data_IF_522498668068
#
_entry.id   IF_522498668068
#
_cell.length_a   1.000
_cell.length_b   1.000
_cell.length_c   1.000
_cell.angle_alpha   90.00
_cell.angle_beta   90.00
_cell.angle_gamma   90.00
#
_symmetry.space_group_name_H-M   'P 1'
#
loop_
_entity.id
_entity.type
_entity.pdbx_description
1 polymer ?
#
# COMPACT_ATOMS: atom_id res chain seq x y z
N UNK A 1 -77.89 13.71 -5.83
CA UNK A 1 -77.83 12.32 -6.17
C UNK A 1 -76.24 12.99 -7.29
N UNK A 2 -75.10 12.79 -6.85
CA UNK A 2 -73.92 13.51 -7.34
C UNK A 2 -73.84 11.68 -7.61
N UNK A 3 -73.28 11.26 -8.39
CA UNK A 3 -72.87 10.29 -9.26
C UNK A 3 -71.19 10.77 -9.03
N UNK A 4 -70.34 10.06 -8.27
CA UNK A 4 -68.93 9.61 -8.40
C UNK A 4 -68.55 9.08 -9.88
N UNK A 5 -67.64 9.61 -10.70
CA UNK A 5 -67.29 9.18 -11.77
C UNK A 5 -65.71 8.56 -11.32
N UNK A 6 -65.59 6.98 -11.09
CA UNK A 6 -64.11 6.65 -10.72
C UNK A 6 -63.57 6.66 -11.96
N UNK A 7 -62.32 6.89 -11.79
CA UNK A 7 -61.35 6.81 -13.05
C UNK A 7 -60.52 5.51 -12.50
N UNK A 8 -60.63 5.26 -14.23
CA UNK A 8 -59.70 3.29 -13.80
C UNK A 8 -58.15 3.82 -13.41
N UNK A 9 -57.11 3.08 -13.06
CA UNK A 9 -55.55 3.36 -12.76
C UNK A 9 -54.82 2.72 -13.99
N UNK A 10 -54.51 3.78 -14.39
CA UNK A 10 -53.30 3.85 -15.33
C UNK A 10 -52.71 2.65 -15.37
N UNK A 11 -52.53 1.42 -16.14
CA UNK A 11 -51.40 0.67 -15.89
C UNK A 11 -49.93 1.20 -16.28
N UNK A 12 -49.03 0.97 -15.45
CA UNK A 12 -47.93 1.01 -15.21
C UNK A 12 -46.67 0.28 -16.80
N UNK A 13 -46.78 1.28 -17.85
CA UNK A 13 -45.48 1.24 -18.54
C UNK A 13 -44.12 0.74 -18.05
N UNK A 14 -43.94 -1.11 -18.03
CA UNK A 14 -43.04 -1.54 -17.68
C UNK A 14 -42.05 -1.17 -18.78
N UNK A 15 -41.08 0.58 -18.54
CA UNK A 15 -39.97 0.80 -19.25
C UNK A 15 -39.08 -0.34 -19.37
N UNK A 16 -38.79 -1.22 -20.60
CA UNK A 16 -38.07 -2.08 -21.03
C UNK A 16 -36.21 -1.54 -20.62
N UNK A 17 -35.51 -1.59 -20.08
CA UNK A 17 -34.22 -1.13 -20.54
C UNK A 17 -33.48 -1.92 -21.66
N UNK A 18 -32.58 -1.19 -22.44
CA UNK A 18 -32.21 -1.66 -23.44
C UNK A 18 -30.66 -2.46 -22.57
N UNK A 19 -30.51 -3.92 -23.11
CA UNK A 19 -29.73 -4.69 -22.26
C UNK A 19 -28.18 -4.36 -23.13
N UNK A 20 -27.58 -3.84 -22.09
CA UNK A 20 -26.04 -3.43 -22.52
C UNK A 20 -25.69 -4.84 -22.92
N UNK A 21 -25.00 -4.37 -24.07
CA UNK A 21 -24.31 -5.65 -24.95
C UNK A 21 -23.04 -5.53 -24.27
N UNK A 22 -21.82 -6.56 -23.49
CA UNK A 22 -20.99 -7.16 -22.65
C UNK A 22 -19.92 -6.95 -23.89
N UNK A 23 -18.84 -6.10 -24.02
CA UNK A 23 -17.94 -6.23 -24.65
C UNK A 23 -17.48 -7.00 -24.50
N UNK A 24 -16.75 -8.17 -25.54
CA UNK A 24 -16.20 -9.61 -24.71
C UNK A 24 -14.81 -9.43 -24.24
N UNK A 25 -14.06 -10.57 -24.02
CA UNK A 25 -12.76 -10.21 -23.64
C UNK A 25 -11.76 -10.09 -24.71
N UNK A 26 -10.97 -9.69 -25.11
CA UNK A 26 -10.00 -9.69 -25.92
C UNK A 26 -8.53 -10.01 -25.43
N UNK A 27 -8.56 -11.19 -25.33
CA UNK A 27 -6.95 -11.96 -24.97
C UNK A 27 -6.23 -11.48 -25.86
N UNK A 28 -5.57 -10.59 -25.26
CA UNK A 28 -4.30 -10.20 -25.72
C UNK A 28 -3.22 -11.48 -25.32
N UNK A 29 -2.32 -11.55 -26.18
CA UNK A 29 -1.14 -12.93 -25.53
C UNK A 29 -0.17 -11.77 -25.01
N UNK A 30 -0.16 -11.37 -23.63
CA UNK A 30 1.61 -10.79 -23.34
C UNK A 30 2.38 -11.64 -23.45
N UNK A 31 3.02 -11.08 -24.13
CA UNK A 31 4.69 -11.60 -24.31
C UNK A 31 5.50 -11.04 -23.10
N UNK A 32 6.30 -12.36 -22.61
CA UNK A 32 6.94 -11.94 -20.98
C UNK A 32 8.27 -11.30 -21.93
N UNK A 33 8.65 -10.03 -20.84
CA UNK A 33 9.86 -9.64 -21.35
C UNK A 33 10.91 -10.90 -21.04
N UNK A 34 11.43 -11.52 -22.09
CA UNK A 34 12.82 -11.70 -21.92
C UNK A 34 13.72 -11.67 -20.72
N UNK A 35 13.75 -12.48 -19.53
CA UNK A 35 15.10 -12.20 -18.90
C UNK A 35 16.60 -12.28 -19.31
N UNK A 36 17.26 -10.69 -18.89
CA UNK A 36 19.05 -11.15 -19.48
C UNK A 36 20.02 -11.68 -18.28
N UNK A 37 20.45 -12.67 -19.69
CA UNK A 37 21.11 -13.86 -19.25
C UNK A 37 22.16 -13.21 -18.40
N UNK A 38 22.38 -13.95 -17.05
CA UNK A 38 23.74 -13.51 -15.97
C UNK A 38 24.99 -13.74 -17.01
N UNK A 39 25.83 -13.56 -17.39
CA UNK A 39 27.34 -13.48 -17.67
C UNK A 39 27.85 -13.62 -16.17
N UNK A 40 28.19 -14.95 -16.44
CA UNK A 40 29.49 -15.70 -14.77
C UNK A 40 30.76 -14.91 -15.94
N UNK A 41 31.51 -14.45 -14.82
CA UNK A 41 32.95 -13.63 -15.33
C UNK A 41 33.34 -13.29 -14.69
N UNK A 42 34.34 -13.27 -13.60
CA UNK A 42 35.58 -12.76 -13.22
C UNK A 42 35.93 -12.80 -11.67
N UNK A 43 36.35 -13.94 -11.17
CA UNK A 43 36.39 -14.14 -9.37
C UNK A 43 38.48 -13.19 -9.78
N UNK A 44 38.07 -12.13 -9.01
CA UNK A 44 40.02 -11.97 -9.23
C UNK A 44 40.14 -11.94 -7.75
N UNK A 45 41.00 -13.19 -7.33
CA UNK A 45 41.78 -13.33 -6.23
C UNK A 45 42.30 -12.31 -5.50
N UNK A 46 42.40 -10.77 -4.57
CA UNK A 46 43.56 -10.55 -4.36
C UNK A 46 43.75 -10.70 -2.93
N UNK A 47 44.49 -11.95 -2.46
CA UNK A 47 45.80 -12.02 -1.62
C UNK A 47 45.81 -10.59 -0.56
N UNK A 48 45.94 -10.48 0.22
CA UNK A 48 46.39 -9.48 1.05
C UNK A 48 46.59 -9.58 2.64
N UNK A 49 47.03 -10.10 3.29
CA UNK A 49 47.57 -9.49 4.95
C UNK A 49 46.11 -9.05 5.92
N UNK A 50 46.36 -9.94 7.06
CA UNK A 50 46.58 -9.97 8.45
C UNK A 50 46.91 -8.86 9.01
N UNK A 51 45.69 -8.32 9.75
CA UNK A 51 45.97 -7.91 11.40
C UNK A 51 44.68 -7.80 12.27
N UNK A 52 45.09 -8.64 13.81
CA UNK A 52 43.87 -9.12 14.25
C UNK A 52 43.14 -7.98 15.06
N UNK A 53 41.86 -8.51 15.17
CA UNK A 53 41.09 -7.51 15.90
C UNK A 53 40.06 -7.93 16.27
N UNK A 54 39.99 -8.59 17.56
CA UNK A 54 38.92 -9.29 18.26
C UNK A 54 37.17 -8.93 18.11
N UNK A 55 36.72 -9.23 17.56
CA UNK A 55 35.28 -8.94 17.16
C UNK A 55 34.39 -9.96 18.07
N UNK A 56 33.95 -9.30 19.46
CA UNK A 56 32.59 -9.83 19.80
C UNK A 56 31.66 -9.86 18.68
N UNK A 57 30.96 -11.16 18.42
CA UNK A 57 29.87 -11.20 17.82
C UNK A 57 28.50 -11.84 18.59
N UNK A 58 27.81 -10.62 19.02
CA UNK A 58 26.70 -10.70 18.95
C UNK A 58 25.66 -9.92 18.46
N UNK A 59 24.42 -10.70 18.19
CA UNK A 59 23.13 -10.45 17.35
C UNK A 59 23.63 -9.89 16.07
N UNK A 60 22.42 -11.22 15.86
CA UNK A 60 21.95 -11.48 14.66
C UNK A 60 20.93 -10.51 14.48
N UNK A 61 21.34 -9.13 14.24
CA UNK A 61 20.23 -8.60 13.09
C UNK A 61 20.42 -8.03 12.15
N UNK A 62 19.63 -8.46 11.22
CA UNK A 62 19.29 -8.73 9.82
C UNK A 62 19.56 -6.96 9.57
N UNK A 63 20.59 -6.60 9.30
CA UNK A 63 20.71 -5.31 9.00
C UNK A 63 19.94 -4.90 8.20
N UNK A 64 19.57 -4.28 7.89
CA UNK A 64 19.39 -3.53 6.67
C UNK A 64 20.38 -2.30 6.63
N UNK A 65 21.20 -2.27 5.58
CA UNK A 65 22.28 -1.50 5.80
C UNK A 65 21.78 -0.64 4.66
N UNK A 66 21.23 1.10 4.94
CA UNK A 66 21.31 2.10 4.22
C UNK A 66 19.88 2.69 4.54
N UNK A 67 18.42 2.06 4.90
CA UNK A 67 17.39 3.13 5.17
C UNK A 67 17.51 3.22 6.61
N UNK A 68 17.17 4.61 7.07
CA UNK A 68 17.02 5.26 8.27
C UNK A 68 16.13 4.74 8.94
N UNK A 69 15.92 4.73 10.37
CA UNK A 69 15.14 4.06 10.82
C UNK A 69 13.60 5.05 10.33
N UNK A 70 12.20 4.46 10.05
CA UNK A 70 11.08 5.07 9.54
C UNK A 70 10.19 5.28 10.75
N UNK A 71 9.93 6.43 10.55
CA UNK A 71 8.38 6.33 11.53
C UNK A 71 7.37 7.32 10.71
N UNK A 72 6.29 6.50 11.11
CA UNK A 72 4.94 7.71 10.57
C UNK A 72 4.69 8.02 11.95
N UNK A 73 4.33 9.60 11.56
CA UNK A 73 3.12 10.32 12.44
C UNK A 73 2.04 10.90 12.61
N UNK A 74 0.75 10.24 13.30
CA UNK A 74 -0.20 10.45 12.80
C UNK A 74 -1.23 11.88 13.29
N UNK A 75 -1.16 12.64 12.21
CA UNK A 75 -1.35 14.10 12.29
C UNK A 75 -2.27 14.81 13.31
N UNK A 76 -3.85 13.82 13.80
CA UNK A 76 -4.79 14.16 14.44
C UNK A 76 -4.35 13.57 15.71
N UNK A 77 -3.12 12.44 16.36
CA UNK A 77 -3.36 12.23 17.73
C UNK A 77 -1.52 12.52 17.84
N UNK A 78 -0.48 12.71 16.96
CA UNK A 78 0.29 13.12 17.49
C UNK A 78 0.99 11.85 17.77
N UNK A 79 0.92 10.74 17.44
CA UNK A 79 1.10 8.94 17.77
C UNK A 79 2.34 8.70 16.54
N UNK A 80 3.41 8.34 16.99
CA UNK A 80 4.86 8.04 16.70
C UNK A 80 4.25 6.42 15.93
N UNK A 81 4.36 6.12 15.22
CA UNK A 81 4.28 4.64 14.45
C UNK A 81 5.89 4.20 14.02
N UNK A 82 6.66 3.19 14.60
CA UNK A 82 7.93 2.60 14.22
C UNK A 82 7.50 1.47 13.15
N UNK A 83 8.39 1.87 12.05
CA UNK A 83 8.20 0.98 10.87
C UNK A 83 9.21 0.05 11.07
N UNK A 84 8.88 -0.69 11.65
CA UNK A 84 10.18 -2.06 11.69
C UNK A 84 11.21 -2.92 10.90
N UNK A 85 10.33 -3.87 9.96
CA UNK A 85 10.18 -4.11 9.03
C UNK A 85 9.76 -4.16 7.80
N UNK A 86 9.95 -4.56 6.87
CA UNK A 86 9.25 -5.04 5.19
C UNK A 86 8.37 -5.37 5.58
N UNK A 87 7.11 -5.14 4.88
CA UNK A 87 5.57 -5.54 4.43
C UNK A 87 5.13 -4.84 5.76
N UNK A 88 4.80 -3.92 6.64
CA UNK A 88 4.35 -3.30 7.73
C UNK A 88 3.22 -3.36 6.97
N UNK A 89 1.95 -3.60 7.83
CA UNK A 89 0.65 -3.72 7.35
C UNK A 89 -0.14 -2.74 8.30
N UNK A 90 -0.52 -1.70 7.80
CA UNK A 90 -1.70 -0.70 8.97
C UNK A 90 -2.83 -0.36 8.18
N UNK A 91 -3.82 -0.24 9.20
CA UNK A 91 -5.11 -0.67 9.17
C UNK A 91 -5.57 -0.60 10.82
N UNK A 92 -7.14 -1.42 10.47
CA UNK A 92 -8.30 -1.36 11.38
C UNK A 92 -8.14 -2.41 12.20
N UNK A 93 -7.73 -3.88 11.82
CA UNK A 93 -8.12 -5.19 12.22
C UNK A 93 -6.47 -5.22 13.12
N UNK A 94 -7.35 -5.38 14.32
CA UNK A 94 -5.53 -5.11 15.54
C UNK A 94 -4.99 -6.88 15.09
N UNK A 95 -5.99 -7.91 14.37
CA UNK A 95 -5.01 -9.54 14.59
C UNK A 95 -4.46 -9.93 13.03
N UNK A 96 -4.73 -8.75 12.17
CA UNK A 96 -4.08 -9.23 11.21
C UNK A 96 -3.49 -7.82 10.42
N UNK A 97 -2.58 -6.76 11.19
CA UNK A 97 -2.07 -5.77 10.83
C UNK A 97 -0.59 -5.32 11.83
N UNK A 98 0.04 -4.79 11.49
CA UNK A 98 1.35 -4.87 12.67
C UNK A 98 1.30 -3.63 13.20
N UNK A 99 0.04 -2.00 12.61
CA UNK A 99 -0.44 -1.30 13.35
C UNK A 99 -2.07 -0.94 13.28
N UNK A 100 -2.46 -0.90 14.28
CA UNK A 100 -4.12 -0.35 14.50
C UNK A 100 -4.05 0.59 14.46
N UNK A 101 -4.71 1.33 13.61
CA UNK A 101 -5.07 2.85 13.31
C UNK A 101 -6.07 2.83 14.45
N UNK A 102 -6.43 3.76 15.46
CA UNK A 102 -7.61 3.94 16.52
C UNK A 102 -8.21 5.39 15.35
N UNK A 103 -9.45 5.03 14.47
CA UNK A 103 -9.90 5.59 14.08
C UNK A 103 -11.50 5.77 14.89
N UNK A 104 -12.70 6.86 14.54
CA UNK A 104 -13.86 7.04 15.37
C UNK A 104 -14.55 6.14 13.87
N UNK A 105 -14.58 6.42 12.44
CA UNK A 105 -14.87 5.95 11.74
C UNK A 105 -14.35 4.87 10.81
N UNK A 106 -15.16 4.20 10.18
CA UNK A 106 -15.13 3.12 9.50
C UNK A 106 -14.49 3.13 8.16
N UNK A 107 -13.78 4.57 7.76
CA UNK A 107 -13.34 4.70 6.14
C UNK A 107 -12.36 3.69 6.11
N UNK A 108 -11.46 3.80 7.56
CA UNK A 108 -10.13 2.94 7.11
C UNK A 108 -10.65 1.48 7.37
N UNK A 109 -9.90 0.87 5.78
CA UNK A 109 -9.87 -0.21 5.65
C UNK A 109 -9.21 -1.52 6.66
N UNK A 110 -9.90 -2.94 6.67
CA UNK A 110 -9.37 -3.64 7.92
C UNK A 110 -7.57 -3.77 7.76
N UNK A 111 -6.78 -4.47 6.89
CA UNK A 111 -5.48 -3.93 6.20
C UNK A 111 -5.78 -2.86 5.20
N UNK A 112 -4.95 -2.23 5.42
CA UNK A 112 -5.45 -0.93 4.67
C UNK A 112 -4.27 -0.69 3.28
N UNK A 113 -3.23 -0.53 3.74
CA UNK A 113 -2.34 -0.34 2.80
C UNK A 113 -0.59 -0.86 4.13
N UNK A 114 0.11 -0.84 2.97
CA UNK A 114 1.79 -1.72 3.74
C UNK A 114 2.65 -0.79 3.44
N UNK A 115 3.40 -0.69 4.34
CA UNK A 115 5.10 -0.25 4.03
C UNK A 115 6.27 -1.70 3.42
N UNK A 116 7.08 -1.25 1.81
CA UNK A 116 7.25 -2.33 1.45
C UNK A 116 9.17 -1.69 1.76
N UNK A 117 10.00 -2.11 2.41
CA UNK A 117 11.56 -2.29 2.32
C UNK A 117 12.05 -2.72 1.46
N UNK A 118 12.75 -2.38 -0.05
CA UNK A 118 13.70 -2.69 -1.16
C UNK A 118 14.68 -1.89 -1.34
N UNK A 119 15.74 -2.97 -1.55
CA UNK A 119 16.65 -1.68 -1.88
C UNK A 119 17.36 -1.02 -0.83
N UNK A 120 17.36 -0.66 0.29
CA UNK A 120 17.18 0.35 1.04
C UNK A 120 15.94 1.79 0.77
N UNK A 121 15.15 1.61 0.62
CA UNK A 121 14.29 2.28 0.12
C UNK A 121 12.60 2.28 0.35
N UNK A 122 12.31 2.96 0.53
CA UNK A 122 11.33 2.65 1.86
C UNK A 122 9.96 3.13 0.28
N UNK A 123 8.45 2.16 0.33
CA UNK A 123 7.69 1.68 -0.47
C UNK A 123 6.47 2.06 0.09
N UNK A 124 5.35 2.74 -0.22
CA UNK A 124 3.62 2.63 -0.18
C UNK A 124 3.04 1.85 -0.64
N UNK A 125 2.22 0.86 -0.36
CA UNK A 125 1.24 0.44 -1.41
C UNK A 125 -0.03 0.12 -0.83
N UNK A 126 -1.10 0.26 -1.39
CA UNK A 126 -2.48 0.39 -1.27
C UNK A 126 -3.02 -1.01 -1.27
N UNK A 127 -3.71 -1.77 -0.39
CA UNK A 127 -4.22 -3.01 -0.48
C UNK A 127 -5.20 -3.08 -1.33
N UNK A 128 -5.62 -2.35 -2.23
CA UNK A 128 -7.25 -2.63 -3.23
C UNK A 128 -7.85 -1.82 -2.23
N UNK A 129 -7.88 -1.13 -1.35
CA UNK A 129 -8.75 -0.39 -0.66
C UNK A 129 -9.99 -0.02 -1.54
N UNK A 130 -10.76 0.24 -0.67
CA UNK A 130 -12.46 1.10 -1.24
C UNK A 130 -12.01 2.88 -1.33
N UNK A 131 -11.64 3.24 -0.30
CA UNK A 131 -11.46 4.60 0.14
C UNK A 131 -9.81 5.27 0.00
N UNK A 132 -8.80 4.26 -0.55
CA UNK A 132 -7.43 4.94 -1.21
C UNK A 132 -6.47 4.90 -0.66
N UNK A 133 -5.27 4.97 -0.28
CA UNK A 133 -4.38 5.72 0.05
C UNK A 133 -4.07 6.80 -1.22
N UNK A 134 -3.18 7.85 -0.58
CA UNK A 134 -2.75 8.80 -1.30
C UNK A 134 -1.29 9.41 -0.48
N UNK A 135 -0.34 9.53 -1.62
CA UNK A 135 0.89 10.08 -1.33
C UNK A 135 1.40 11.57 -1.65
N UNK A 136 1.31 12.61 -0.93
CA UNK A 136 1.02 13.95 -0.93
C UNK A 136 0.12 14.41 -2.08
N UNK A 137 -1.38 14.11 -1.33
CA UNK A 137 -2.61 14.26 -2.30
C UNK A 137 -2.69 13.41 -3.43
N UNK A 138 -2.09 12.46 -4.17
CA UNK A 138 -2.24 12.05 -5.06
C UNK A 138 -2.63 10.76 -5.27
N UNK A 139 -3.91 9.88 -5.45
CA UNK A 139 -3.70 8.81 -4.93
C UNK A 139 -2.75 7.93 -5.39
N UNK A 140 -2.70 6.61 -5.04
CA UNK A 140 -2.05 5.35 -5.21
C UNK A 140 -2.74 4.76 -5.91
N UNK A 141 -1.99 3.91 -7.03
CA UNK A 141 -2.38 2.46 -7.59
C UNK A 141 -2.58 1.75 -7.06
N UNK A 142 -4.15 1.08 -6.90
CA UNK A 142 -3.81 -0.28 -6.31
C UNK A 142 -2.65 -1.45 -6.15
N UNK A 143 -2.00 -1.94 -5.35
CA UNK A 143 -1.25 -2.95 -5.53
C UNK A 143 0.07 -2.99 -6.27
N UNK A 144 0.48 -1.44 -6.43
CA UNK A 144 1.55 -0.96 -7.16
C UNK A 144 1.95 -0.14 -5.51
N UNK A 145 3.45 -0.75 -5.67
CA UNK A 145 4.50 -0.04 -4.81
C UNK A 145 5.07 1.26 -5.24
N UNK A 146 5.07 2.47 -4.60
CA UNK A 146 5.35 3.62 -4.76
C UNK A 146 6.15 4.53 -4.13
N UNK A 147 7.18 5.05 -4.46
CA UNK A 147 8.29 5.21 -3.45
C UNK A 147 8.03 6.38 -2.92
N UNK A 148 8.50 6.69 -1.75
CA UNK A 148 8.52 8.24 -0.94
C UNK A 148 9.55 8.32 0.00
N UNK A 149 9.24 9.43 0.69
CA UNK A 149 10.73 10.09 1.02
C UNK A 149 10.08 10.72 2.94
N UNK A 150 11.10 11.05 3.37
CA UNK A 150 11.28 11.72 4.35
C UNK A 150 10.13 13.18 4.20
N UNK A 151 9.42 13.35 4.87
CA UNK A 151 9.05 15.10 4.64
C UNK A 151 7.56 14.76 3.60
N UNK A 152 7.50 13.47 3.12
CA UNK A 152 5.95 13.11 2.17
C UNK A 152 4.73 12.82 3.67
N UNK A 153 3.65 13.13 2.91
CA UNK A 153 2.50 13.23 3.36
C UNK A 153 1.81 11.22 3.31
N UNK A 154 1.63 10.29 3.98
CA UNK A 154 0.64 9.49 3.35
C UNK A 154 -0.90 9.91 4.08
N UNK A 155 -2.06 9.42 3.36
CA UNK A 155 -2.86 9.98 3.57
C UNK A 155 -3.87 8.34 3.19
N UNK A 156 -4.75 7.76 4.13
CA UNK A 156 -4.94 6.17 4.67
C UNK A 156 -6.64 6.75 4.63
N UNK A 157 -7.24 6.36 3.64
CA UNK A 157 -9.06 7.34 3.60
C UNK A 157 -8.69 8.33 4.37
N UNK A 158 -9.12 8.84 5.10
CA UNK A 158 -9.34 10.36 6.14
C UNK A 158 -7.59 10.66 7.13
N UNK A 159 -7.31 9.14 7.33
CA UNK A 159 -6.16 9.31 8.58
C UNK A 159 -5.14 9.82 7.70
N UNK A 160 -4.50 11.27 8.53
CA UNK A 160 -2.91 11.29 7.48
C UNK A 160 -1.85 10.92 8.11
N UNK A 161 -0.53 10.90 8.01
CA UNK A 161 0.84 10.35 8.42
C UNK A 161 1.39 11.53 7.70
N UNK A 162 2.51 11.79 8.18
CA UNK A 162 3.72 12.55 8.09
C UNK A 162 4.59 11.26 7.88
N UNK A 163 5.65 11.49 7.48
CA UNK A 163 6.60 10.85 7.51
C UNK A 163 8.11 11.58 7.60
N UNK A 164 8.78 10.72 8.74
CA UNK A 164 10.13 11.17 9.27
C UNK A 164 10.83 9.68 9.26
N UNK A 165 12.15 10.13 8.88
CA UNK A 165 13.23 9.24 8.77
C UNK A 165 14.15 9.72 9.72
N UNK A 166 14.83 8.76 10.35
CA UNK A 166 15.40 8.77 11.40
C UNK A 166 17.26 8.74 10.86
N UNK A 167 17.98 9.36 11.23
CA UNK A 167 19.47 9.16 10.99
C UNK A 167 20.03 8.14 11.62
#
# INVERSE_FOLDING_TARGET
>A
PFQQKEDPPQAAQKAEMPRAQRPAPVSAPMQAPAAPKAEAGRTVLLSGSENGGTTKTMGMGSGTAGAGELYLVQKDTNQYIHVTHTNFHIGRAENIVDYTVQTRNHYLGNDHAYILLDGGNYYIVDNNTQNHTYLNERRLEPSKPTLFHAGDTIRMADVVFNVIMGS
#
